data_IF_204090276698
#
_entry.id   IF_204090276698
#
_cell.length_a   1.000
_cell.length_b   1.000
_cell.length_c   1.000
_cell.angle_alpha   90.00
_cell.angle_beta   90.00
_cell.angle_gamma   90.00
#
_symmetry.space_group_name_H-M   'P 1'
#
loop_
_entity.id
_entity.type
_entity.pdbx_description
1 polymer ?
#
# COMPACT_ATOMS: atom_id res chain seq x y z
N UNK A 1 1.16 -7.57 5.56
CA UNK A 1 0.26 -6.40 6.47
C UNK A 1 1.15 -4.84 6.16
N UNK A 2 0.38 -4.42 4.94
CA UNK A 2 0.46 -3.05 4.50
C UNK A 2 0.78 -1.81 5.73
N UNK A 3 -0.26 -1.73 6.90
CA UNK A 3 0.26 -1.24 7.78
C UNK A 3 1.09 -1.39 8.98
N UNK A 4 1.23 -2.45 9.10
CA UNK A 4 2.92 -2.97 10.19
C UNK A 4 4.20 -3.18 9.45
N UNK A 5 4.05 -2.88 8.62
CA UNK A 5 5.23 -3.00 7.22
C UNK A 5 5.91 -4.54 7.27
N UNK A 6 5.10 -5.47 7.62
CA UNK A 6 5.73 -7.01 7.80
C UNK A 6 5.28 -7.64 6.59
N UNK A 7 6.23 -8.56 5.92
CA UNK A 7 5.07 -9.79 5.17
C UNK A 7 5.67 -11.19 5.90
N UNK A 8 4.97 -11.84 5.67
CA UNK A 8 4.77 -13.45 6.79
C UNK A 8 4.72 -14.53 5.63
N UNK A 9 5.89 -15.36 5.31
CA UNK A 9 6.17 -16.71 4.86
C UNK A 9 4.93 -17.41 5.34
N UNK A 10 4.22 -18.33 4.41
CA UNK A 10 3.03 -18.88 4.95
C UNK A 10 3.70 -19.98 5.20
N UNK A 11 4.62 -20.54 4.40
CA UNK A 11 5.05 -21.76 4.60
C UNK A 11 5.97 -22.19 5.57
N UNK A 12 6.97 -20.88 6.28
CA UNK A 12 7.78 -21.21 7.19
C UNK A 12 7.03 -20.61 8.51
N UNK A 13 6.37 -19.97 8.05
CA UNK A 13 6.04 -18.19 9.27
C UNK A 13 6.82 -17.35 9.47
N UNK A 14 7.74 -17.22 8.96
CA UNK A 14 8.74 -16.20 9.01
C UNK A 14 8.42 -14.98 8.68
N UNK A 15 9.06 -13.86 9.49
CA UNK A 15 7.76 -12.48 9.42
C UNK A 15 9.26 -11.57 9.04
N UNK A 16 9.02 -11.21 7.99
CA UNK A 16 9.80 -10.36 7.46
C UNK A 16 9.41 -8.37 7.55
N UNK A 17 10.32 -7.31 8.02
CA UNK A 17 10.08 -6.27 7.55
C UNK A 17 10.42 -5.62 6.33
N UNK A 18 9.60 -4.53 5.40
CA UNK A 18 9.84 -3.45 4.78
C UNK A 18 9.79 -2.06 4.63
N UNK A 19 10.12 -1.27 4.33
CA UNK A 19 9.80 0.08 4.36
C UNK A 19 8.41 0.56 3.99
N UNK A 20 8.24 1.58 5.23
CA UNK A 20 6.52 2.13 5.08
C UNK A 20 6.32 2.46 3.66
N UNK A 21 5.60 2.27 2.87
CA UNK A 21 4.80 3.18 1.83
C UNK A 21 4.79 4.43 2.19
N UNK A 22 5.41 5.55 1.17
CA UNK A 22 5.38 6.93 1.40
C UNK A 22 3.49 6.93 1.21
N UNK A 23 3.22 8.17 2.02
CA UNK A 23 1.75 8.71 1.91
C UNK A 23 1.14 8.70 1.09
N UNK A 24 2.21 9.45 -0.04
CA UNK A 24 0.66 9.33 -1.64
C UNK A 24 1.01 7.94 -2.00
N UNK A 25 1.45 7.01 -2.30
CA UNK A 25 1.60 5.70 -2.91
C UNK A 25 0.20 4.73 -1.85
N UNK A 26 0.28 5.02 -0.61
CA UNK A 26 -0.67 4.70 0.13
C UNK A 26 -2.08 5.04 -0.07
N UNK A 27 -2.17 5.95 -0.56
CA UNK A 27 -3.40 7.19 -1.18
C UNK A 27 -3.87 6.82 -2.45
N UNK A 28 -3.18 6.08 -3.47
CA UNK A 28 -2.59 5.55 -4.53
C UNK A 28 -3.49 4.30 -4.23
N UNK A 29 -3.06 3.49 -3.74
CA UNK A 29 -3.20 2.22 -3.34
C UNK A 29 -4.92 1.94 -2.74
N UNK A 30 -4.96 2.89 -2.15
CA UNK A 30 -6.70 3.20 -1.27
C UNK A 30 -7.30 3.75 -2.51
N UNK A 31 -7.23 4.65 -3.40
CA UNK A 31 -8.09 4.79 -4.22
C UNK A 31 -8.38 3.81 -5.04
N UNK A 32 -7.71 2.87 -5.27
CA UNK A 32 -8.41 1.41 -6.62
C UNK A 32 -6.47 1.53 -7.01
N UNK A 33 -6.13 2.43 -7.49
CA UNK A 33 -5.30 2.17 -8.47
C UNK A 33 -5.09 3.95 -8.84
N UNK A 34 -3.64 4.51 -9.52
CA UNK A 34 -3.37 5.69 -10.57
C UNK A 34 -4.10 6.72 -10.88
N UNK A 35 -5.64 6.09 -11.63
CA UNK A 35 -6.07 6.79 -12.38
C UNK A 35 -7.01 7.39 -11.70
N UNK A 36 -7.86 6.22 -10.55
CA UNK A 36 -8.73 6.87 -9.56
C UNK A 36 -8.42 7.87 -8.59
N UNK A 37 -7.32 7.85 -8.07
CA UNK A 37 -6.00 8.86 -7.71
C UNK A 37 -6.48 10.20 -8.07
N UNK A 38 -6.13 10.31 -9.62
CA UNK A 38 -6.07 11.17 -10.27
C UNK A 38 -7.29 11.56 -10.33
N UNK A 39 -8.52 11.02 -11.14
CA UNK A 39 -9.89 11.64 -10.66
C UNK A 39 -10.47 12.14 -9.62
N UNK A 40 -9.99 11.45 -8.83
CA UNK A 40 -10.43 11.88 -7.35
C UNK A 40 -9.88 13.39 -7.03
N UNK A 41 -8.67 13.36 -7.11
CA UNK A 41 -7.92 14.70 -6.88
C UNK A 41 -8.04 15.70 -8.04
N UNK A 42 -8.56 15.45 -9.11
CA UNK A 42 -8.31 16.27 -10.24
C UNK A 42 -10.45 16.84 -9.95
N UNK A 43 -11.04 16.33 -9.13
CA UNK A 43 -12.10 16.47 -9.02
C UNK A 43 -13.60 15.93 -9.85
N UNK A 44 -12.33 15.28 -10.53
CA UNK A 44 -13.60 14.27 -12.09
C UNK A 44 -14.57 12.81 -11.32
#
# INVERSE_FOLDING_TARGET
>A
DLERSTITDATTGDVFRFEPFPKEMREIVAAGGLMNFVKKKAGL
#
